data_IF_315342860492
#
_entry.id   IF_315342860492
#
_cell.length_a   1.000
_cell.length_b   1.000
_cell.length_c   1.000
_cell.angle_alpha   90.00
_cell.angle_beta   90.00
_cell.angle_gamma   90.00
#
_symmetry.space_group_name_H-M   'P 1'
#
loop_
_entity.id
_entity.type
_entity.pdbx_description
1 polymer ?
#
# COMPACT_ATOMS: atom_id res chain seq x y z
N UNK A 1 -5.61 -18.44 8.19
CA UNK A 1 -6.43 -18.94 9.07
C UNK A 1 -7.01 -18.22 10.21
N UNK A 2 -7.90 -18.80 11.00
CA UNK A 2 -8.98 -17.87 11.98
C UNK A 2 -8.79 -18.82 13.20
N UNK A 3 -8.67 -17.78 14.02
CA UNK A 3 -8.86 -18.61 15.53
C UNK A 3 -10.02 -17.85 16.09
N UNK A 4 -10.85 -18.77 17.23
CA UNK A 4 -11.64 -17.78 17.78
C UNK A 4 -10.86 -17.28 18.97
N UNK A 5 -11.41 -16.18 19.87
CA UNK A 5 -11.05 -15.58 21.45
C UNK A 5 -10.70 -16.87 22.27
N UNK A 6 -10.56 -18.29 22.13
CA UNK A 6 -10.30 -19.47 23.03
C UNK A 6 -8.74 -19.69 22.19
N UNK A 7 -8.19 -18.85 21.63
CA UNK A 7 -7.25 -19.80 20.87
C UNK A 7 -7.10 -21.05 19.78
N UNK A 8 -8.70 -21.70 19.39
CA UNK A 8 -8.92 -22.55 18.85
C UNK A 8 -9.09 -22.50 17.30
N UNK A 9 -8.01 -23.12 16.64
CA UNK A 9 -8.32 -23.09 15.34
C UNK A 9 -9.76 -23.08 14.53
N UNK A 10 -10.04 -22.22 13.81
CA UNK A 10 -11.66 -22.70 13.17
C UNK A 10 -11.10 -22.83 11.57
N UNK A 11 -10.36 -22.56 10.93
CA UNK A 11 -10.19 -22.80 9.75
C UNK A 11 -8.88 -22.60 8.77
N UNK A 12 -8.17 -23.12 7.90
CA UNK A 12 -7.68 -22.30 7.02
C UNK A 12 -7.65 -22.74 5.74
N UNK A 13 -7.74 -21.58 4.80
CA UNK A 13 -8.22 -21.95 3.64
C UNK A 13 -6.69 -21.42 3.09
N UNK A 14 -6.37 -21.98 1.59
CA UNK A 14 -5.62 -22.19 0.84
C UNK A 14 -6.31 -21.60 -0.75
N UNK A 15 -5.55 -20.73 -1.38
CA UNK A 15 -5.74 -20.62 -2.34
C UNK A 15 -5.00 -21.11 -3.82
N UNK A 16 -5.60 -21.71 -4.64
CA UNK A 16 -3.80 -22.88 -5.89
C UNK A 16 -4.13 -22.33 -6.79
N UNK A 17 -3.41 -21.83 -7.20
CA UNK A 17 -2.90 -21.80 -8.46
C UNK A 17 -2.75 -22.74 -9.34
N UNK A 18 -2.30 -22.29 -10.99
CA UNK A 18 -1.60 -23.51 -11.80
C UNK A 18 -0.37 -23.85 -10.91
N UNK A 19 0.21 -25.17 -11.36
CA UNK A 19 1.47 -25.66 -11.28
C UNK A 19 2.38 -25.27 -11.39
N UNK A 20 2.44 -24.24 -11.80
CA UNK A 20 3.84 -23.24 -12.24
C UNK A 20 3.59 -21.60 -11.71
N UNK A 21 1.88 -21.13 -11.44
CA UNK A 21 1.80 -20.11 -10.65
C UNK A 21 2.07 -19.85 -9.03
N UNK A 22 2.69 -18.14 -8.87
CA UNK A 22 2.62 -18.19 -7.87
C UNK A 22 2.06 -16.96 -6.95
N UNK A 23 1.66 -17.48 -5.95
CA UNK A 23 0.69 -16.48 -5.22
C UNK A 23 1.31 -16.05 -3.86
N UNK A 24 1.15 -14.61 -3.59
CA UNK A 24 1.29 -14.52 -2.25
C UNK A 24 0.51 -13.11 -1.51
N UNK A 25 0.21 -13.16 -0.71
CA UNK A 25 -0.64 -12.43 0.20
C UNK A 25 0.12 -11.23 0.86
N UNK A 26 -0.89 -9.58 1.24
CA UNK A 26 0.11 -8.98 1.81
C UNK A 26 -0.47 -8.13 2.17
N UNK A 27 -1.90 -7.83 2.29
CA UNK A 27 -3.37 -7.41 2.72
C UNK A 27 -3.99 -8.14 2.95
N UNK A 28 -4.46 -7.52 4.73
CA UNK A 28 -5.76 -8.36 4.91
C UNK A 28 -6.63 -7.14 5.78
N UNK A 29 -7.86 -7.55 5.31
CA UNK A 29 -9.04 -6.69 5.91
C UNK A 29 -10.23 -7.30 6.54
N UNK A 30 -11.13 -6.48 7.68
CA UNK A 30 -12.32 -7.14 7.96
C UNK A 30 -13.47 -6.55 7.82
N UNK A 31 -14.63 -6.71 7.45
CA UNK A 31 -15.80 -5.87 7.55
C UNK A 31 -16.71 -6.27 9.00
N UNK A 32 -17.38 -4.97 8.76
CA UNK A 32 -18.72 -5.02 10.09
C UNK A 32 -19.41 -6.84 9.91
N UNK A 33 -19.57 -7.18 8.99
CA UNK A 33 -20.31 -8.59 8.58
C UNK A 33 -19.37 -9.75 8.86
N UNK A 34 -17.90 -9.39 9.18
CA UNK A 34 -16.91 -10.87 9.70
C UNK A 34 -16.72 -11.21 7.82
N UNK A 35 -17.03 -10.93 6.63
CA UNK A 35 -16.19 -10.69 5.55
C UNK A 35 -14.79 -10.81 5.72
N UNK A 36 -14.09 -11.30 4.70
CA UNK A 36 -12.49 -11.24 4.97
C UNK A 36 -12.19 -11.19 3.46
N UNK A 37 -11.28 -9.91 3.22
CA UNK A 37 -10.57 -9.74 2.49
C UNK A 37 -9.00 -9.48 2.07
N UNK A 38 -8.53 -10.39 1.21
CA UNK A 38 -6.70 -10.47 1.26
C UNK A 38 -6.66 -10.26 -0.06
N UNK A 39 -6.05 -9.01 -0.20
CA UNK A 39 -4.74 -8.16 -0.80
C UNK A 39 -3.69 -9.60 -1.13
N UNK A 40 -3.22 -9.21 -2.77
CA UNK A 40 -1.82 -9.50 -3.18
C UNK A 40 -1.29 -9.72 -4.72
N UNK A 41 -0.43 -10.97 -5.05
CA UNK A 41 -0.57 -10.55 -6.21
C UNK A 41 -0.11 -12.39 -6.93
N UNK A 42 -0.65 -12.21 -8.10
CA UNK A 42 -0.38 -13.64 -9.02
C UNK A 42 0.41 -13.25 -9.92
N UNK A 43 1.16 -14.63 -10.26
CA UNK A 43 2.11 -14.84 -11.59
C UNK A 43 1.49 -15.64 -12.62
N UNK A 44 -0.03 -16.12 -11.96
CA UNK A 44 -0.54 -16.88 -13.11
C UNK A 44 -1.96 -16.85 -13.24
N UNK A 45 -3.03 -17.22 -13.96
CA UNK A 45 -4.30 -17.05 -13.75
C UNK A 45 -5.07 -17.96 -13.04
N UNK A 46 -6.05 -17.06 -12.39
CA UNK A 46 -6.82 -18.04 -10.93
C UNK A 46 -8.18 -17.16 -11.68
N UNK A 47 -9.12 -19.17 -11.21
CA UNK A 47 -10.60 -19.07 -11.16
C UNK A 47 -10.79 -18.75 -12.42
N UNK A 48 -10.26 -18.98 -13.39
CA UNK A 48 -10.84 -18.96 -15.00
C UNK A 48 -10.16 -17.24 -15.44
N UNK A 49 -9.36 -16.89 -14.21
CA UNK A 49 -8.74 -15.30 -14.89
C UNK A 49 -7.60 -15.59 -16.12
N UNK A 50 -7.61 -14.71 -16.77
CA UNK A 50 -6.23 -14.59 -17.26
C UNK A 50 -5.32 -13.86 -17.22
N UNK A 51 -4.21 -14.20 -16.92
CA UNK A 51 -3.03 -12.94 -16.68
C UNK A 51 -2.91 -12.11 -17.27
N UNK A 52 -2.56 -10.84 -16.93
CA UNK A 52 -2.57 -9.60 -17.97
C UNK A 52 -1.19 -9.38 -17.98
N UNK A 53 0.03 -9.97 -17.06
CA UNK A 53 1.18 -9.95 -17.43
C UNK A 53 2.04 -10.35 -16.92
N UNK A 54 3.30 -10.15 -16.20
CA UNK A 54 4.20 -10.74 -15.54
C UNK A 54 3.16 -11.07 -13.84
N UNK A 55 3.09 -10.28 -13.41
CA UNK A 55 2.61 -10.56 -11.97
C UNK A 55 0.91 -9.48 -12.14
N UNK A 56 0.37 -9.77 -11.65
CA UNK A 56 -1.03 -9.38 -11.30
C UNK A 56 -1.63 -8.76 -9.72
N UNK A 57 -2.67 -7.54 -9.64
CA UNK A 57 -3.12 -7.46 -8.42
C UNK A 57 -4.21 -8.80 -8.33
N UNK A 58 -4.34 -9.09 -6.69
CA UNK A 58 -4.81 -10.37 -6.14
C UNK A 58 -6.17 -9.61 -4.95
N UNK A 59 -7.37 -9.80 -5.12
CA UNK A 59 -7.98 -9.56 -3.95
C UNK A 59 -9.21 -10.77 -4.06
N UNK A 60 -9.53 -10.97 -3.10
CA UNK A 60 -10.33 -12.28 -3.02
C UNK A 60 -10.70 -11.82 -1.43
N UNK A 61 -12.29 -12.13 -1.71
CA UNK A 61 -13.50 -12.11 -0.35
C UNK A 61 -13.86 -13.14 0.17
N UNK A 62 -13.57 -13.80 1.26
CA UNK A 62 -14.28 -14.74 1.69
C UNK A 62 -15.15 -14.57 2.79
N UNK A 63 -16.03 -15.23 2.98
CA UNK A 63 -17.36 -15.06 4.10
C UNK A 63 -16.47 -15.61 5.36
N UNK A 64 -17.42 -15.48 6.43
CA UNK A 64 -17.24 -15.78 7.92
C UNK A 64 -16.64 -16.73 8.15
N UNK A 65 -17.33 -17.85 7.89
CA UNK A 65 -17.13 -19.34 7.45
C UNK A 65 -16.04 -19.65 6.45
N UNK A 66 -15.07 -18.64 5.69
CA UNK A 66 -13.84 -19.34 5.02
C UNK A 66 -14.45 -19.72 3.83
N UNK A 67 -15.85 -19.40 3.19
CA UNK A 67 -16.21 -19.92 2.12
C UNK A 67 -15.96 -18.42 1.25
N UNK A 68 -15.15 -18.87 0.04
CA UNK A 68 -14.65 -17.86 -1.04
C UNK A 68 -16.08 -17.28 -1.72
N UNK A 69 -16.44 -16.12 -1.80
CA UNK A 69 -17.74 -15.54 -2.43
C UNK A 69 -16.85 -14.81 -3.86
N UNK A 70 -15.94 -14.11 -4.04
CA UNK A 70 -15.73 -13.79 -5.36
C UNK A 70 -14.08 -13.83 -5.42
N UNK A 71 -13.24 -13.46 -6.06
CA UNK A 71 -11.77 -13.29 -6.67
C UNK A 71 -11.86 -12.30 -7.82
N UNK A 72 -10.70 -11.30 -7.73
CA UNK A 72 -10.59 -10.36 -8.60
C UNK A 72 -9.17 -10.61 -8.97
N UNK A 73 -8.91 -10.42 -10.44
CA UNK A 73 -7.27 -10.48 -10.88
C UNK A 73 -7.39 -9.31 -11.71
N UNK A 74 -6.30 -8.58 -11.78
CA UNK A 74 -6.46 -7.65 -12.82
C UNK A 74 -4.62 -6.64 -12.71
N UNK A 75 -4.61 -6.55 -13.84
CA UNK A 75 -3.25 -5.76 -14.15
C UNK A 75 -2.32 -5.51 -15.23
N UNK A 76 -1.51 -4.97 -15.49
CA UNK A 76 -0.98 -4.26 -16.65
C UNK A 76 -0.03 -5.45 -17.60
N UNK A 77 0.81 -4.97 -18.59
CA UNK A 77 1.04 -6.22 -19.04
C UNK A 77 2.52 -6.16 -18.37
N UNK A 78 2.84 -5.56 -17.35
CA UNK A 78 4.38 -5.62 -16.64
C UNK A 78 3.63 -6.36 -14.98
N UNK A 79 4.50 -5.74 -14.11
CA UNK A 79 4.76 -6.30 -12.92
C UNK A 79 3.32 -5.37 -11.97
N UNK A 80 2.66 -6.05 -11.16
CA UNK A 80 1.04 -5.02 -10.68
C UNK A 80 1.15 -6.00 -9.04
N UNK A 81 1.37 -5.10 -8.38
CA UNK A 81 1.43 -5.83 -6.67
C UNK A 81 0.53 -5.10 -6.08
N UNK A 82 -0.35 -5.93 -5.82
CA UNK A 82 -1.71 -5.23 -4.06
C UNK A 82 -0.40 -5.75 -2.88
N UNK A 83 -0.52 -4.46 -2.32
CA UNK A 83 0.51 -4.77 -0.92
C UNK A 83 -0.89 -4.46 0.46
N UNK A 84 -1.65 -3.53 -0.04
CA UNK A 84 -2.54 -3.52 1.52
C UNK A 84 -3.94 -3.38 0.94
N UNK A 85 -4.80 -3.83 2.06
CA UNK A 85 -6.71 -3.69 1.39
C UNK A 85 -6.75 -3.13 2.93
N UNK A 86 -7.93 -2.55 2.63
CA UNK A 86 -9.13 -1.47 3.29
C UNK A 86 -9.99 -1.95 3.38
N UNK A 87 -11.48 -1.71 4.23
CA UNK A 87 -12.87 -1.94 3.50
C UNK A 87 -13.25 -0.82 5.06
N UNK A 88 -14.47 0.01 3.86
CA UNK A 88 -15.46 1.40 4.84
C UNK A 88 -16.45 0.70 5.40
N UNK A 89 -17.24 1.69 6.25
CA UNK A 89 -18.19 1.34 7.12
C UNK A 89 -19.19 0.24 5.82
N UNK A 90 -19.59 0.73 4.70
CA UNK A 90 -20.53 0.71 3.60
C UNK A 90 -19.89 -0.56 2.83
N UNK A 91 -19.13 -1.24 3.67
CA UNK A 91 -18.94 -2.51 2.87
C UNK A 91 -17.41 -2.39 1.13
N UNK A 92 -17.33 -1.18 0.73
CA UNK A 92 -16.38 -0.41 -0.06
C UNK A 92 -15.15 -0.89 0.21
N UNK A 93 -14.68 -1.56 -0.94
CA UNK A 93 -12.70 -2.28 -0.95
C UNK A 93 -12.28 -1.38 -1.30
N UNK A 94 -10.77 -1.16 -0.74
CA UNK A 94 -9.77 -0.11 -1.61
C UNK A 94 -8.39 -0.78 -1.38
N UNK A 95 -7.87 -1.10 -2.66
CA UNK A 95 -6.65 -1.64 -2.48
C UNK A 95 -5.74 -0.47 -3.39
N UNK A 96 -4.31 -0.76 -2.73
CA UNK A 96 -2.83 -0.19 -3.18
C UNK A 96 -2.14 -1.16 -3.50
N UNK A 97 -1.19 -0.95 -3.59
CA UNK A 97 0.38 -1.32 -3.96
C UNK A 97 1.13 -0.52 -5.14
N UNK A 98 1.95 -1.07 -5.82
CA UNK A 98 2.56 -0.34 -7.22
C UNK A 98 2.24 -1.19 -8.39
N UNK A 99 2.26 -0.14 -9.69
CA UNK A 99 2.13 -0.91 -10.78
C UNK A 99 3.50 -0.59 -11.51
N UNK A 100 4.54 -1.22 -12.27
CA UNK A 100 5.14 -1.24 -13.52
C UNK A 100 4.47 -0.84 -14.93
N UNK A 101 3.44 -0.47 -15.09
CA UNK A 101 2.65 -0.39 -16.46
C UNK A 101 1.32 0.77 -15.96
N UNK A 102 0.65 0.82 -16.96
CA UNK A 102 -0.78 1.47 -17.10
C UNK A 102 -1.63 0.48 -15.97
N UNK A 103 -2.03 1.07 -15.20
CA UNK A 103 -3.65 0.43 -15.11
C UNK A 103 -5.31 1.15 -15.77
N UNK A 104 -5.86 0.20 -16.44
CA UNK A 104 -7.24 0.88 -16.52
C UNK A 104 -7.32 1.91 -17.95
N UNK A 105 -5.98 2.19 -18.26
CA UNK A 105 -5.78 3.26 -19.47
C UNK A 105 -5.01 4.29 -18.93
N UNK A 106 -4.83 4.29 -17.81
CA UNK A 106 -3.51 5.29 -17.40
C UNK A 106 -2.25 5.13 -17.20
N UNK A 107 -1.44 6.28 -17.99
CA UNK A 107 -0.36 6.24 -17.88
C UNK A 107 0.96 5.91 -16.93
N UNK A 108 1.37 5.40 -17.22
CA UNK A 108 2.74 4.88 -15.91
C UNK A 108 3.82 5.73 -16.34
N UNK A 109 4.60 6.93 -15.03
CA UNK A 109 5.00 7.83 -15.17
C UNK A 109 6.15 7.40 -15.16
N UNK A 110 6.41 6.37 -14.64
CA UNK A 110 8.26 5.89 -14.56
C UNK A 110 7.97 4.39 -14.00
N UNK A 111 9.28 3.96 -12.92
CA UNK A 111 9.37 2.58 -13.02
C UNK A 111 8.52 2.11 -12.23
N UNK A 112 7.58 2.35 -10.98
CA UNK A 112 6.50 2.27 -10.34
C UNK A 112 5.20 3.62 -10.22
N UNK A 113 4.91 3.33 -10.04
CA UNK A 113 3.34 4.33 -9.29
C UNK A 113 2.69 3.52 -8.47
N UNK A 114 2.53 4.10 -7.58
CA UNK A 114 1.36 4.12 -6.37
C UNK A 114 -0.10 4.01 -7.25
N UNK A 115 -0.46 2.64 -7.04
CA UNK A 115 -2.40 2.78 -7.69
C UNK A 115 -3.18 2.71 -5.86
N UNK A 116 -4.06 3.10 -6.57
CA UNK A 116 -5.76 3.02 -5.44
C UNK A 116 -6.76 2.38 -6.28
N UNK A 117 -7.13 1.60 -6.19
CA UNK A 117 -8.26 0.84 -6.58
C UNK A 117 -9.26 0.54 -5.65
N UNK A 118 -10.45 1.60 -5.46
CA UNK A 118 -11.45 1.09 -4.98
C UNK A 118 -12.78 -0.45 -6.12
N UNK A 119 -13.51 -1.00 -5.14
CA UNK A 119 -14.55 -1.45 -5.62
C UNK A 119 -15.76 -1.76 -4.70
N UNK A 120 -17.19 -1.77 -4.93
CA UNK A 120 -17.97 -1.91 -4.51
C UNK A 120 -17.76 -3.74 -3.28
N UNK A 121 -18.95 -3.90 -2.25
CA UNK A 121 -19.09 -5.03 -1.78
C UNK A 121 -19.66 -6.27 -2.68
N UNK A 122 -19.94 -6.22 -3.74
CA UNK A 122 -19.73 -7.09 -4.31
C UNK A 122 -18.63 -7.37 -5.57
N UNK A 123 -18.01 -6.68 -5.10
CA UNK A 123 -16.49 -6.92 -6.13
C UNK A 123 -16.52 -6.45 -7.36
N UNK A 124 -17.30 -5.48 -7.65
CA UNK A 124 -17.74 -4.42 -8.86
C UNK A 124 -16.84 -3.06 -9.02
N UNK A 125 -15.39 -3.19 -9.39
CA UNK A 125 -14.33 -1.84 -10.05
C UNK A 125 -15.15 -0.86 -9.70
N UNK A 126 -14.96 0.33 -9.24
CA UNK A 126 -15.63 1.47 -9.21
C UNK A 126 -14.61 2.41 -9.52
N UNK A 127 -13.30 2.35 -9.80
CA UNK A 127 -12.19 3.31 -10.03
C UNK A 127 -11.04 3.06 -9.40
N UNK A 128 -10.03 3.86 -10.65
CA UNK A 128 -8.93 3.13 -10.39
C UNK A 128 -8.12 4.86 -10.20
N UNK A 129 -7.27 5.00 -9.11
CA UNK A 129 -6.33 5.88 -9.34
C UNK A 129 -4.49 5.52 -9.36
N UNK A 130 -4.10 6.23 -10.09
CA UNK A 130 -2.46 5.85 -10.25
C UNK A 130 -1.62 6.94 -10.53
N UNK A 131 -0.57 6.81 -9.39
CA UNK A 131 0.24 8.45 -9.04
C UNK A 131 1.44 8.06 -9.33
N UNK A 132 2.77 8.96 -9.65
CA UNK A 132 3.93 8.28 -9.64
C UNK A 132 4.76 9.49 -10.31
N UNK A 133 6.23 9.29 -9.96
CA UNK A 133 7.33 10.46 -10.63
C UNK A 133 7.77 9.23 -11.69
N UNK A 134 8.60 9.90 -12.38
CA UNK A 134 9.33 9.30 -12.94
C UNK A 134 10.71 8.13 -12.69
N UNK A 135 10.53 7.96 -11.40
CA UNK A 135 11.48 6.60 -10.29
C UNK A 135 10.13 6.03 -9.90
N UNK A 136 10.48 5.22 -8.77
CA UNK A 136 9.70 4.24 -7.49
C UNK A 136 8.81 5.02 -6.49
N UNK A 137 7.86 4.75 -6.91
CA UNK A 137 6.69 4.89 -5.52
C UNK A 137 5.94 3.54 -5.45
N UNK A 138 5.98 3.35 -3.92
CA UNK A 138 4.94 2.32 -3.56
C UNK A 138 3.67 3.06 -2.38
N UNK A 139 2.75 2.38 -2.68
CA UNK A 139 2.08 2.22 -1.48
C UNK A 139 1.71 1.07 -0.68
N UNK A 140 1.88 0.99 0.48
CA UNK A 140 2.06 0.19 1.31
C UNK A 140 1.30 -0.05 2.70
N UNK A 141 0.36 0.98 2.68
CA UNK A 141 -1.11 0.90 3.36
C UNK A 141 -1.88 1.75 3.08
N UNK A 142 -2.86 1.11 3.93
CA UNK A 142 -4.24 2.19 3.08
C UNK A 142 -5.08 2.17 4.68
N UNK A 143 -6.16 3.22 4.48
CA UNK A 143 -6.87 3.45 5.72
C UNK A 143 -7.89 4.16 5.17
N UNK A 144 -8.99 4.47 5.86
CA UNK A 144 -10.56 4.83 5.45
C UNK A 144 -11.23 5.69 6.84
N UNK A 145 -11.12 6.66 7.17
CA UNK A 145 -12.12 7.72 7.83
C UNK A 145 -13.28 7.57 8.12
N UNK A 146 -14.09 7.84 9.02
CA UNK A 146 -15.96 7.65 9.06
C UNK A 146 -16.31 8.70 8.20
N UNK A 147 -15.58 9.95 7.33
CA UNK A 147 -16.21 10.79 6.06
C UNK A 147 -15.92 10.03 5.06
N UNK A 148 -15.19 8.59 4.72
CA UNK A 148 -14.99 7.96 3.72
C UNK A 148 -14.30 8.66 2.88
N UNK A 149 -13.09 9.85 3.50
CA UNK A 149 -11.92 9.95 2.89
C UNK A 149 -10.65 9.13 3.08
N UNK A 150 -9.94 8.55 2.03
CA UNK A 150 -9.25 7.27 1.60
C UNK A 150 -7.42 7.90 1.54
N UNK A 151 -6.52 7.32 3.01
CA UNK A 151 -5.48 7.68 3.55
C UNK A 151 -4.28 6.22 2.72
N UNK A 152 -3.58 6.82 1.91
CA UNK A 152 -2.61 6.03 1.54
C UNK A 152 -1.31 6.65 2.09
N UNK A 153 -0.22 5.56 2.40
CA UNK A 153 0.88 5.71 3.06
C UNK A 153 1.52 4.88 2.00
N UNK A 154 2.99 5.14 1.84
CA UNK A 154 4.38 4.30 1.38
C UNK A 154 5.58 5.37 1.30
N UNK A 155 6.04 5.31 -0.08
CA UNK A 155 7.49 6.15 -0.10
C UNK A 155 7.47 6.13 -1.62
N UNK A 156 8.04 7.25 -2.16
CA UNK A 156 8.75 8.49 -3.42
C UNK A 156 10.12 7.93 -3.29
N UNK A 157 10.79 8.04 -4.48
CA UNK A 157 12.06 8.08 -4.88
C UNK A 157 12.24 9.41 -5.36
N UNK A 158 10.56 9.81 -5.97
CA UNK A 158 10.87 11.42 -6.37
C UNK A 158 10.23 12.34 -5.96
N UNK A 159 9.96 13.71 -6.54
CA UNK A 159 8.98 14.69 -5.97
C UNK A 159 8.11 14.39 -6.29
N UNK A 160 6.81 14.20 -5.30
CA UNK A 160 5.04 14.10 -4.50
C UNK A 160 5.00 15.40 -4.38
N UNK A 161 5.32 16.43 -3.69
CA UNK A 161 5.29 17.04 -2.58
C UNK A 161 6.82 17.54 -2.27
N UNK A 162 7.25 18.06 -1.40
CA UNK A 162 8.87 18.46 -0.72
C UNK A 162 9.88 17.03 -0.46
N UNK A 163 10.56 17.46 -1.21
CA UNK A 163 11.73 16.36 -1.30
C UNK A 163 12.79 16.55 -0.28
N UNK A 164 12.85 15.66 0.54
CA UNK A 164 13.93 15.91 1.52
C UNK A 164 15.51 14.83 0.91
N UNK A 165 15.17 13.89 0.19
CA UNK A 165 16.04 13.42 -0.38
C UNK A 165 16.34 12.04 -0.48
N UNK A 166 16.50 11.36 -1.03
CA UNK A 166 16.47 9.54 -1.13
C UNK A 166 14.95 9.11 -0.98
N UNK A 167 14.59 7.89 -0.64
CA UNK A 167 13.64 7.75 -0.65
C UNK A 167 12.42 7.76 0.19
N UNK A 168 11.24 8.96 0.46
CA UNK A 168 10.47 9.69 1.15
C UNK A 168 9.82 9.38 1.36
N UNK A 169 9.25 8.97 3.12
CA UNK A 169 7.41 8.89 3.31
C UNK A 169 6.15 10.01 2.99
N UNK A 170 5.51 9.25 2.16
CA UNK A 170 4.60 9.73 1.48
C UNK A 170 3.09 9.26 2.49
N UNK A 171 1.93 10.26 2.65
CA UNK A 171 0.72 10.25 2.79
C UNK A 171 -0.10 10.72 1.78
N UNK A 172 -1.24 10.38 1.04
CA UNK A 172 -1.77 10.98 0.12
C UNK A 172 -3.43 10.43 0.36
N UNK A 173 -4.03 11.79 0.44
CA UNK A 173 -5.39 12.00 0.63
C UNK A 173 -6.28 11.63 -0.63
N UNK A 174 -7.47 10.77 -0.36
CA UNK A 174 -8.34 11.03 -1.36
C UNK A 174 -9.65 10.94 -1.42
N UNK A 175 -10.76 11.46 -1.35
CA UNK A 175 -12.01 11.57 -1.26
C UNK A 175 -12.51 10.17 -1.73
N UNK A 176 -13.63 10.09 -0.89
CA UNK A 176 -14.70 8.87 -1.69
C UNK A 176 -14.64 8.66 -3.34
N UNK A 177 -14.83 9.76 -3.87
CA UNK A 177 -14.96 9.38 -5.17
C UNK A 177 -13.37 9.27 -6.30
N UNK A 178 -12.42 8.89 -5.22
CA UNK A 178 -11.15 8.96 -5.51
C UNK A 178 -10.58 10.44 -6.29
N UNK A 179 -10.81 11.44 -5.96
CA UNK A 179 -10.18 12.76 -6.23
C UNK A 179 -9.16 13.13 -5.03
N UNK A 180 -7.62 13.18 -5.16
CA UNK A 180 -6.44 13.13 -4.65
C UNK A 180 -6.84 14.68 -4.02
N UNK A 181 -6.84 14.94 -3.01
CA UNK A 181 -6.81 16.16 -2.19
C UNK A 181 -5.70 16.78 -1.39
N UNK A 182 -4.75 15.90 -1.33
CA UNK A 182 -3.38 16.99 -0.80
C UNK A 182 -3.00 15.51 -1.26
N UNK A 183 -1.50 15.70 -1.02
CA UNK A 183 -0.25 14.94 -0.70
C UNK A 183 0.76 15.83 0.73
N UNK A 184 1.66 14.46 1.01
CA UNK A 184 2.44 15.36 2.49
C UNK A 184 4.03 14.07 1.77
N UNK A 185 5.21 14.49 1.58
CA UNK A 185 6.18 13.91 1.34
C UNK A 185 7.15 14.52 2.58
N UNK A 186 7.49 13.33 3.20
CA UNK A 186 8.85 13.97 4.25
C UNK A 186 10.11 12.95 4.46
N UNK A 187 10.71 13.21 4.95
CA UNK A 187 11.87 12.19 5.30
C UNK A 187 12.94 12.69 5.88
N UNK A 188 14.08 12.24 6.30
CA UNK A 188 15.09 12.69 6.73
C UNK A 188 15.78 13.42 5.65
N UNK A 189 16.36 14.77 5.76
CA UNK A 189 17.82 15.36 4.57
C UNK A 189 18.46 14.43 4.38
N UNK A 190 19.13 14.49 3.76
CA UNK A 190 20.53 14.09 3.18
C UNK A 190 21.24 14.52 4.01
N UNK A 191 22.96 14.03 4.44
CA UNK A 191 23.88 15.00 5.11
C UNK A 191 25.08 14.07 4.19
N UNK A 192 26.18 15.05 4.39
CA UNK A 192 27.22 14.39 3.92
C UNK A 192 28.45 13.70 4.71
N UNK A 193 28.22 12.45 4.84
CA UNK A 193 29.48 12.15 5.76
C UNK A 193 30.91 11.57 4.98
N UNK A 194 31.62 11.83 5.77
CA UNK A 194 32.99 11.85 5.80
C UNK A 194 33.23 10.15 5.56
N UNK A 195 33.55 10.11 4.81
CA UNK A 195 34.49 8.34 4.52
C UNK A 195 35.28 8.58 5.48
N UNK A 196 35.83 7.49 6.31
CA UNK A 196 36.95 7.47 7.48
C UNK A 196 38.08 7.06 6.52
N UNK A 197 37.90 6.82 5.42
CA UNK A 197 39.34 5.75 4.96
C UNK A 197 39.61 7.23 3.89
N UNK A 198 38.87 7.99 3.08
CA UNK A 198 39.66 8.17 1.90
C UNK A 198 39.21 10.05 2.39
N UNK A 199 38.81 10.86 2.95
CA UNK A 199 38.31 12.29 3.04
C UNK A 199 37.55 12.51 1.92
N UNK A 200 36.87 11.68 1.28
CA UNK A 200 35.39 11.71 0.42
C UNK A 200 34.09 12.09 0.94
N UNK A 201 33.20 13.44 0.73
CA UNK A 201 32.61 13.18 1.44
C UNK A 201 31.12 12.61 0.58
N UNK A 202 31.03 11.69 1.02
CA UNK A 202 29.63 11.05 0.40
C UNK A 202 28.17 11.27 0.36
N UNK A 203 27.44 11.57 -0.11
CA UNK A 203 26.42 12.47 -0.02
C UNK A 203 25.44 10.50 0.50
N UNK A 204 25.04 10.74 1.76
CA UNK A 204 24.03 9.34 2.33
C UNK A 204 22.65 10.18 2.30
N UNK A 205 22.02 8.83 0.96
CA UNK A 205 20.70 9.47 0.97
C UNK A 205 19.82 8.45 2.21
N UNK A 206 19.35 9.06 2.56
CA UNK A 206 18.19 8.51 3.72
C UNK A 206 17.21 7.68 3.06
N UNK A 207 16.69 6.49 3.53
CA UNK A 207 15.65 5.87 3.20
C UNK A 207 14.45 5.39 4.22
N UNK A 208 13.22 6.71 4.14
CA UNK A 208 12.55 6.69 4.96
C UNK A 208 10.96 5.86 3.92
N UNK A 209 10.26 4.86 4.54
CA UNK A 209 9.24 4.44 4.30
C UNK A 209 8.08 4.42 5.00
N UNK A 210 7.63 4.96 4.97
CA UNK A 210 5.68 4.91 4.89
C UNK A 210 5.36 3.50 4.92
N UNK A 211 5.06 2.46 6.52
CA UNK A 211 4.44 0.82 5.94
C UNK A 211 3.12 1.15 6.58
N UNK A 212 2.48 1.56 7.25
CA UNK A 212 1.00 1.83 8.27
C UNK A 212 0.82 3.34 8.02
N UNK A 213 -0.71 2.81 8.09
CA UNK A 213 -2.00 4.44 8.40
C UNK A 213 -2.59 3.79 8.91
N UNK A 214 -3.42 4.70 10.27
CA UNK A 214 -4.54 4.82 10.74
C UNK A 214 -5.15 6.03 10.64
N UNK A 215 -6.68 5.74 10.57
CA UNK A 215 -7.21 7.19 11.14
C UNK A 215 -7.82 6.64 12.84
N UNK A 216 -8.12 7.89 13.86
CA UNK A 216 -9.00 8.03 14.86
C UNK A 216 -10.21 8.56 14.82
N UNK A 217 -11.21 8.10 15.42
CA UNK A 217 -12.50 8.15 15.41
C UNK A 217 -12.45 10.04 15.63
N UNK A 218 -11.54 10.88 15.96
CA UNK A 218 -11.74 12.39 15.29
C UNK A 218 -11.22 12.67 14.17
N UNK A 219 -10.72 11.48 13.11
CA UNK A 219 -10.24 12.32 11.68
C UNK A 219 -8.38 12.31 11.78
N UNK A 220 -8.01 12.49 13.34
CA UNK A 220 -6.20 12.38 13.10
C UNK A 220 -6.43 10.93 12.52
N UNK A 221 -4.83 11.36 11.53
CA UNK A 221 -3.83 10.29 10.78
C UNK A 221 -2.67 9.96 11.59
N UNK A 222 -2.66 8.76 11.57
CA UNK A 222 -1.25 7.93 12.10
C UNK A 222 -0.41 7.60 11.49
N UNK A 223 0.96 7.95 10.74
CA UNK A 223 1.66 6.99 9.97
C UNK A 223 3.01 6.29 10.97
N UNK A 224 3.22 5.07 10.54
CA UNK A 224 4.41 4.72 11.32
C UNK A 224 5.30 4.26 9.79
N UNK A 225 6.41 3.91 10.07
CA UNK A 225 7.19 3.66 9.08
C UNK A 225 8.34 2.94 9.61
N UNK A 226 9.56 3.17 8.17
CA UNK A 226 11.44 2.90 9.02
C UNK A 226 11.92 4.64 8.57
N UNK A 227 13.40 5.04 9.33
CA UNK A 227 13.91 5.92 8.95
C UNK A 227 15.35 5.29 8.87
N UNK A 228 16.09 5.81 8.33
CA UNK A 228 17.58 6.04 8.06
C UNK A 228 18.27 6.91 8.57
N UNK A 229 17.51 8.29 8.79
CA UNK A 229 18.13 9.71 9.00
C UNK A 229 17.31 9.97 10.33
N UNK A 230 17.98 11.15 11.28
CA UNK A 230 17.13 11.81 11.97
C UNK A 230 15.83 12.33 11.76
N UNK A 231 14.78 12.35 12.05
CA UNK A 231 13.19 13.01 11.55
C UNK A 231 13.37 14.05 13.04
N UNK A 232 12.64 15.30 12.14
CA UNK A 232 12.35 16.11 13.02
C UNK A 232 13.27 16.58 14.77
N UNK A 233 14.68 16.74 14.08
CA UNK A 233 15.07 16.84 15.73
C UNK A 233 15.09 15.38 16.57
N UNK A 234 14.99 14.63 15.77
CA UNK A 234 15.46 13.09 16.29
C UNK A 234 16.92 12.60 15.83
N UNK A 235 17.68 12.03 16.34
CA UNK A 235 18.77 11.50 16.00
C UNK A 235 18.57 9.90 16.02
N UNK A 236 19.15 9.37 14.10
CA UNK A 236 19.27 7.87 14.45
C UNK A 236 19.83 7.69 15.19
N UNK A 237 19.89 6.34 15.36
CA UNK A 237 20.80 5.41 16.18
C UNK A 237 21.20 4.57 15.80
N UNK A 238 21.07 3.72 14.39
CA UNK A 238 21.21 2.78 13.89
C UNK A 238 20.95 2.93 12.22
N UNK A 239 21.03 2.15 11.88
CA UNK A 239 20.58 1.51 10.38
C UNK A 239 19.23 1.97 10.04
N UNK A 240 18.07 1.75 11.09
CA UNK A 240 16.94 1.97 10.49
C UNK A 240 16.18 1.95 11.90
N UNK A 241 15.44 3.28 12.22
CA UNK A 241 14.96 3.65 13.14
C UNK A 241 13.16 3.74 12.86
N UNK A 242 12.29 3.24 13.72
CA UNK A 242 10.88 3.14 13.72
C UNK A 242 10.78 5.21 13.99
N UNK A 243 9.95 5.15 13.16
CA UNK A 243 8.86 6.81 13.12
C UNK A 243 7.52 6.75 12.97
N UNK A 244 6.85 7.65 14.00
CA UNK A 244 5.66 7.66 14.39
C UNK A 244 5.08 9.17 13.87
N UNK A 245 3.95 9.40 13.00
CA UNK A 245 3.73 10.90 12.89
C UNK A 245 2.49 11.07 12.53
N UNK A 246 1.76 12.17 13.13
CA UNK A 246 0.35 12.58 13.76
C UNK A 246 -0.10 13.64 12.36
N UNK A 247 -0.34 13.87 11.86
CA UNK A 247 -1.35 14.63 11.28
C UNK A 247 -2.93 14.93 11.70
N UNK A 248 -3.04 16.09 12.77
CA UNK A 248 -4.68 16.49 12.92
C UNK A 248 -5.76 16.26 11.67
N UNK A 249 -6.70 15.58 11.89
CA UNK A 249 -7.78 16.41 11.11
C UNK A 249 -7.92 18.28 10.10
N UNK A 250 -8.40 18.14 9.48
CA UNK A 250 -8.22 19.17 8.74
C UNK A 250 -9.51 19.13 7.92
#
# INVERSE_FOLDING_TARGET
>A
MKYNSSETKQWVKQLEGSSKSFENSQGLAVDSSDNIYVAGFTNGGLDGNTSSGKHDILLVKYNSGGSKQWLQQFGSSKNDFGLAVNVDSKGNIYVTGYTEGGLDGKTNSGERDIFLVKYNSSGTKQWTQQLGTPTFEEGNGVAVDSSDNIYVTGWTRGKLDTYAGGDDAIVLKYNYSGTKQWTRQFGATSFLEKSQYNQSSQMTTSADKGTGVAVDSSGNIYVTGSTEGGMDGNTNSGKNDIFLVKYNSM
#
